data_IF_670472708805
#
_entry.id   IF_670472708805
#
_cell.length_a   1.000
_cell.length_b   1.000
_cell.length_c   1.000
_cell.angle_alpha   90.00
_cell.angle_beta   90.00
_cell.angle_gamma   90.00
#
_symmetry.space_group_name_H-M   'P 1'
#
loop_
_entity.id
_entity.type
_entity.pdbx_description
1 polymer ?
#
# COMPACT_ATOMS: atom_id res chain seq x y z
N UNK A 1 4.53 42.87 -21.39
CA UNK A 1 3.65 42.37 -20.34
C UNK A 1 2.91 40.88 -20.72
N UNK A 2 2.67 40.73 -21.81
CA UNK A 2 1.94 39.03 -21.79
C UNK A 2 2.95 38.29 -22.00
N UNK A 3 3.79 38.27 -22.44
CA UNK A 3 5.25 37.32 -22.45
C UNK A 3 5.61 36.86 -20.94
N UNK A 4 5.59 37.83 -19.78
CA UNK A 4 6.12 37.57 -18.75
C UNK A 4 4.92 36.93 -17.99
N UNK A 5 3.62 37.06 -18.46
CA UNK A 5 2.62 36.28 -17.45
C UNK A 5 2.62 35.38 -17.94
N UNK A 6 3.08 34.57 -19.07
CA UNK A 6 3.13 33.30 -19.40
C UNK A 6 4.07 32.47 -18.98
N UNK A 7 5.23 32.95 -18.92
CA UNK A 7 6.71 32.83 -18.84
C UNK A 7 6.84 32.32 -16.94
N UNK A 8 5.99 33.35 -16.36
CA UNK A 8 5.72 33.26 -14.93
C UNK A 8 4.36 32.06 -14.49
N UNK A 9 3.61 32.13 -15.11
CA UNK A 9 2.93 30.51 -15.34
C UNK A 9 3.28 29.58 -15.37
N UNK A 10 4.14 29.32 -16.50
CA UNK A 10 4.52 28.04 -16.83
C UNK A 10 6.04 27.56 -15.40
N UNK A 11 6.61 28.41 -15.00
CA UNK A 11 7.22 28.26 -13.92
C UNK A 11 6.51 27.84 -12.88
N UNK A 12 5.28 28.39 -12.18
CA UNK A 12 4.29 27.64 -11.07
C UNK A 12 4.17 26.41 -11.31
N UNK A 13 3.35 26.19 -12.73
CA UNK A 13 3.53 24.97 -13.25
C UNK A 13 4.40 23.64 -12.84
N UNK A 14 5.28 24.03 -13.61
CA UNK A 14 6.66 23.06 -13.22
C UNK A 14 7.62 23.32 -11.32
N UNK A 15 6.74 23.71 -10.64
CA UNK A 15 7.28 23.57 -9.58
C UNK A 15 6.03 22.82 -8.79
N UNK A 16 5.17 22.60 -9.29
CA UNK A 16 3.98 22.00 -8.68
C UNK A 16 3.65 19.92 -8.89
N UNK A 17 4.79 19.88 -9.99
CA UNK A 17 4.90 18.81 -10.45
C UNK A 17 5.88 18.36 -9.77
N UNK A 18 4.75 17.55 -8.59
CA UNK A 18 5.36 16.34 -8.11
C UNK A 18 5.38 14.70 -8.66
N UNK A 19 6.42 14.16 -8.02
CA UNK A 19 5.75 12.87 -8.97
C UNK A 19 5.09 12.22 -8.56
N UNK A 20 3.72 11.67 -8.99
CA UNK A 20 2.56 10.96 -8.06
C UNK A 20 3.93 9.05 -7.87
N UNK A 21 3.54 8.63 -6.75
CA UNK A 21 4.63 7.96 -6.13
C UNK A 21 3.09 6.88 -5.49
N UNK A 22 2.14 6.55 -6.02
CA UNK A 22 1.19 5.79 -6.15
C UNK A 22 1.61 4.68 -5.90
N UNK A 23 2.39 3.95 -6.45
CA UNK A 23 3.25 2.53 -6.62
C UNK A 23 4.19 2.52 -6.05
N UNK A 24 4.63 3.33 -4.88
CA UNK A 24 5.69 3.17 -4.27
C UNK A 24 5.68 3.02 -2.61
N UNK A 25 6.15 1.57 -1.86
CA UNK A 25 5.82 1.83 -0.59
C UNK A 25 7.13 3.09 -0.10
N UNK A 26 6.66 3.33 1.29
CA UNK A 26 7.27 4.61 1.85
C UNK A 26 9.02 4.42 1.27
N UNK A 27 9.25 3.25 1.58
CA UNK A 27 10.88 2.89 1.52
C UNK A 27 11.42 3.15 -0.19
N UNK A 28 10.72 3.57 -0.93
CA UNK A 28 10.53 3.88 -2.86
C UNK A 28 11.08 2.51 -3.40
N UNK A 29 10.28 1.58 -2.40
CA UNK A 29 10.46 0.22 -3.93
C UNK A 29 8.74 -0.33 -4.32
N UNK A 30 9.02 -0.26 -6.05
CA UNK A 30 7.52 -0.35 -6.52
C UNK A 30 6.79 -1.77 -6.13
N UNK A 31 5.48 -1.70 -5.57
CA UNK A 31 5.07 -2.74 -5.89
C UNK A 31 4.75 -3.01 -6.95
N UNK A 32 4.89 -4.82 -7.36
CA UNK A 32 4.90 -5.29 -8.88
C UNK A 32 3.46 -5.07 -8.96
N UNK A 33 3.04 -4.70 -10.46
CA UNK A 33 1.81 -4.25 -11.04
C UNK A 33 0.75 -5.29 -11.05
N UNK A 34 1.36 -6.43 -10.89
CA UNK A 34 -0.06 -7.32 -10.48
C UNK A 34 -0.69 -7.16 -9.29
N UNK A 35 -0.03 -6.82 -8.26
CA UNK A 35 -0.65 -6.65 -6.67
C UNK A 35 -1.03 -5.62 -6.50
N UNK A 36 -1.41 -4.40 -7.69
CA UNK A 36 -1.94 -2.89 -7.98
C UNK A 36 -3.05 -2.68 -8.78
N UNK A 37 -4.05 -2.01 -9.11
CA UNK A 37 -4.86 -0.74 -10.07
C UNK A 37 -4.83 0.16 -8.94
N UNK A 38 -3.86 0.92 -8.68
CA UNK A 38 -3.60 2.21 -8.39
C UNK A 38 -3.30 3.01 -7.05
N UNK A 39 -4.31 1.91 -6.30
CA UNK A 39 -3.98 2.71 -4.45
C UNK A 39 -3.98 1.42 -3.47
N UNK A 40 -4.02 0.20 -3.95
CA UNK A 40 -4.29 -1.18 -3.11
C UNK A 40 -3.38 -1.67 -2.21
N UNK A 41 -2.28 -0.90 -2.26
CA UNK A 41 -1.18 -1.23 -1.62
C UNK A 41 -0.93 -0.07 -0.52
N UNK A 42 -0.47 -0.90 0.73
CA UNK A 42 0.01 0.10 1.84
C UNK A 42 0.75 -1.02 3.18
N UNK A 43 1.83 -0.34 3.34
CA UNK A 43 2.79 -0.96 4.43
C UNK A 43 1.24 -1.23 5.93
N UNK A 44 1.58 -1.89 6.54
CA UNK A 44 0.64 -2.36 8.26
C UNK A 44 1.33 -2.47 9.39
N UNK A 45 0.79 -2.21 10.23
CA UNK A 45 1.66 -2.63 11.72
C UNK A 45 1.86 -4.08 12.01
N UNK A 46 2.78 -4.38 12.73
CA UNK A 46 2.57 -5.53 12.77
C UNK A 46 1.94 -6.48 13.61
N UNK A 47 1.20 -5.19 14.44
CA UNK A 47 -0.30 -5.97 15.74
C UNK A 47 -1.24 -6.03 14.79
N UNK A 48 -0.97 -5.68 13.23
CA UNK A 48 -2.10 -6.04 12.25
C UNK A 48 -2.32 -7.73 12.47
N UNK A 49 -1.00 -8.28 11.87
CA UNK A 49 -0.16 -9.73 11.65
C UNK A 49 -0.36 -10.19 12.90
N UNK A 50 -0.84 -11.74 12.39
CA UNK A 50 -0.89 -12.85 14.12
C UNK A 50 -0.47 -13.81 12.83
N UNK A 51 0.65 -14.48 12.64
CA UNK A 51 1.20 -15.53 11.78
C UNK A 51 0.53 -17.04 13.25
N UNK A 52 0.15 -17.42 12.62
CA UNK A 52 -0.14 -19.29 12.84
C UNK A 52 0.60 -20.05 12.35
N UNK A 53 0.12 -21.27 12.42
CA UNK A 53 0.20 -22.37 11.92
C UNK A 53 -0.15 -22.79 10.20
N UNK A 54 -1.11 -22.18 10.10
CA UNK A 54 -1.68 -22.45 8.67
C UNK A 54 -1.45 -21.50 7.78
N UNK A 55 -0.42 -20.18 8.21
CA UNK A 55 -0.19 -18.74 7.41
C UNK A 55 -0.39 -17.68 8.18
N UNK A 56 -1.31 -16.42 8.09
CA UNK A 56 -1.27 -15.64 8.67
C UNK A 56 -2.78 -15.16 8.51
N UNK A 57 -3.07 -14.62 10.58
CA UNK A 57 -4.49 -14.09 10.54
C UNK A 57 -3.94 -12.27 9.92
N UNK A 58 -4.53 -11.72 9.27
CA UNK A 58 -4.40 -9.97 9.25
C UNK A 58 -5.67 -9.39 9.49
N UNK A 59 -5.20 -8.74 10.36
CA UNK A 59 -6.65 -7.48 10.63
C UNK A 59 -6.90 -6.28 10.82
N UNK A 60 -7.15 -5.38 9.83
CA UNK A 60 -7.70 -4.68 9.76
C UNK A 60 -9.18 -3.47 9.96
N UNK A 61 -8.70 -2.48 10.72
CA UNK A 61 -9.51 -1.85 11.29
C UNK A 61 -9.55 -0.47 10.21
N UNK A 62 -11.38 -0.41 10.46
CA UNK A 62 -11.57 1.40 9.47
C UNK A 62 -10.20 2.04 9.34
N UNK A 63 -9.74 2.78 8.56
CA UNK A 63 -8.87 3.80 8.49
C UNK A 63 -7.58 3.36 9.01
N UNK A 64 -6.90 1.87 9.02
CA UNK A 64 -5.50 1.53 9.15
C UNK A 64 -5.33 0.99 7.52
N UNK A 65 -5.88 0.34 6.95
CA UNK A 65 -5.65 0.57 5.08
C UNK A 65 -6.29 1.88 4.50
N UNK A 66 -5.78 2.25 3.65
CA UNK A 66 -6.13 3.01 2.82
C UNK A 66 -7.58 2.90 1.61
N UNK A 67 -7.57 1.74 1.79
CA UNK A 67 -8.56 0.47 0.46
C UNK A 67 -9.47 0.24 2.23
N UNK A 68 -9.46 0.29 3.34
CA UNK A 68 -10.34 0.38 4.29
C UNK A 68 -10.32 1.43 5.14
N UNK A 69 -11.32 2.65 4.52
CA UNK A 69 -11.39 3.54 4.84
C UNK A 69 -12.09 3.58 6.41
N UNK A 70 -12.40 4.76 7.15
CA UNK A 70 -13.13 5.22 8.45
C UNK A 70 -14.18 4.84 8.28
N UNK A 71 -14.97 4.72 6.95
CA UNK A 71 -16.54 5.06 7.01
C UNK A 71 -17.09 3.72 6.76
N UNK A 72 -16.32 2.55 6.81
CA UNK A 72 -16.47 1.16 7.02
C UNK A 72 -16.89 1.03 8.34
N UNK A 73 -17.76 0.06 8.88
CA UNK A 73 -18.28 0.03 10.29
C UNK A 73 -17.71 -1.35 10.53
N UNK A 74 -17.38 -2.28 9.73
CA UNK A 74 -16.22 -3.33 9.80
C UNK A 74 -15.02 -3.40 9.93
N UNK A 75 -14.46 -4.65 10.88
CA UNK A 75 -13.33 -4.90 11.04
C UNK A 75 -12.96 -5.72 9.57
N UNK A 76 -12.02 -5.84 8.73
CA UNK A 76 -11.82 -6.60 7.95
C UNK A 76 -10.61 -7.67 8.34
N UNK A 77 -11.01 -9.01 8.19
CA UNK A 77 -10.31 -10.21 8.78
C UNK A 77 -10.09 -11.02 7.60
N UNK A 78 -8.31 -11.35 7.10
CA UNK A 78 -8.26 -12.23 6.11
C UNK A 78 -7.40 -13.12 6.69
N UNK A 79 -7.44 -14.67 6.22
CA UNK A 79 -6.48 -15.59 6.62
C UNK A 79 -5.72 -16.04 5.32
N UNK A 80 -4.37 -15.76 5.16
CA UNK A 80 -4.03 -15.40 3.94
C UNK A 80 -2.64 -17.06 4.38
N UNK A 81 -2.54 -17.97 3.48
CA UNK A 81 -1.94 -19.29 3.37
C UNK A 81 0.03 -18.79 3.53
N UNK A 82 1.11 -19.30 4.12
CA UNK A 82 1.97 -19.31 3.70
C UNK A 82 2.87 -19.26 2.22
N UNK A 83 2.30 -20.01 1.59
CA UNK A 83 2.79 -19.86 0.13
C UNK A 83 2.03 -18.71 -0.61
N UNK A 84 0.65 -17.46 -0.12
CA UNK A 84 1.04 -16.71 -0.04
C UNK A 84 1.73 -15.53 0.08
N UNK A 85 2.74 -15.18 1.25
CA UNK A 85 3.40 -14.20 1.42
C UNK A 85 5.08 -14.13 0.56
N UNK A 86 4.71 -12.82 0.39
CA UNK A 86 5.89 -13.05 -0.64
C UNK A 86 6.87 -11.67 0.05
N UNK A 87 8.55 -12.42 0.62
CA UNK A 87 8.93 -11.75 0.89
C UNK A 87 9.50 -9.98 0.69
N UNK A 88 9.13 -9.09 2.09
CA UNK A 88 8.84 -7.58 1.83
C UNK A 88 10.11 -7.29 1.49
N UNK A 89 10.88 -6.10 0.40
CA UNK A 89 11.92 -6.07 0.13
C UNK A 89 12.69 -4.87 1.51
N UNK A 90 11.81 -4.00 2.10
CA UNK A 90 11.94 -3.51 2.69
C UNK A 90 11.94 -3.98 4.45
N UNK A 91 11.62 -5.07 4.52
CA UNK A 91 11.83 -5.32 6.19
C UNK A 91 10.08 -5.42 6.72
N UNK A 92 9.65 -4.70 6.38
CA UNK A 92 8.26 -4.33 6.73
C UNK A 92 7.10 -5.12 6.08
N UNK A 93 5.94 -5.04 7.01
CA UNK A 93 4.18 -5.62 6.17
C UNK A 93 3.62 -4.85 5.49
N UNK A 94 3.33 -5.03 4.01
CA UNK A 94 2.50 -4.58 3.44
C UNK A 94 1.04 -5.71 2.76
N UNK A 95 -0.16 -4.53 2.79
CA UNK A 95 -0.83 -5.64 2.31
C UNK A 95 -1.84 -4.79 0.93
N UNK A 96 -1.85 -5.46 0.29
CA UNK A 96 -2.66 -4.77 -0.84
C UNK A 96 -3.72 -5.67 -1.34
N UNK A 97 -5.07 -4.65 -1.11
CA UNK A 97 -6.09 -5.40 -1.10
C UNK A 97 -7.36 -4.93 -2.23
N UNK A 98 -8.52 -5.07 -2.75
CA UNK A 98 -9.44 -4.04 -3.21
C UNK A 98 -10.38 -3.25 -2.55
N UNK A 99 -11.22 -2.51 -2.99
CA UNK A 99 -12.28 -1.88 -2.59
C UNK A 99 -13.40 -3.05 -1.70
N UNK A 100 -13.43 -4.37 -2.22
CA UNK A 100 -14.11 -5.10 -1.18
C UNK A 100 -13.21 -5.61 -0.16
N UNK A 101 -11.83 -5.65 -0.30
CA UNK A 101 -11.30 -6.16 0.83
C UNK A 101 -10.32 -7.19 0.30
N UNK A 102 -10.85 -8.00 -1.11
CA UNK A 102 -10.21 -9.24 -1.18
C UNK A 102 -8.47 -8.99 -1.46
N UNK A 103 -8.08 -9.99 -0.99
CA UNK A 103 -6.60 -10.01 -0.84
C UNK A 103 -5.72 -9.85 -2.27
N UNK A 104 -5.05 -9.58 -2.87
CA UNK A 104 -4.15 -9.20 -4.03
C UNK A 104 -3.17 -9.73 -3.57
N UNK A 105 -2.18 -9.02 -2.79
CA UNK A 105 -1.11 -9.33 -2.32
C UNK A 105 -0.86 -9.25 -1.11
N UNK A 106 0.62 -10.04 -0.43
CA UNK A 106 0.80 -9.76 1.15
C UNK A 106 1.93 -9.89 1.09
N UNK A 107 3.19 -8.82 1.71
CA UNK A 107 4.43 -9.13 1.58
C UNK A 107 4.70 -8.93 3.54
N UNK A 108 5.29 -10.18 3.57
CA UNK A 108 6.23 -10.31 4.87
C UNK A 108 7.47 -9.95 4.75
N UNK A 109 7.76 -9.38 6.65
CA UNK A 109 9.41 -8.96 6.23
C UNK A 109 10.04 -10.66 6.53
N UNK A 110 11.07 -10.62 5.86
CA UNK A 110 11.74 -11.98 5.84
C UNK A 110 11.89 -12.31 7.27
N UNK A 111 11.66 -13.61 7.34
CA UNK A 111 12.10 -14.55 8.77
C UNK A 111 13.76 -14.71 7.88
N UNK A 112 14.79 -14.17 8.46
CA UNK A 112 16.40 -15.17 8.35
C UNK A 112 16.03 -16.48 9.06
N UNK A 113 15.62 -17.03 7.55
CA UNK A 113 15.77 -18.93 8.08
C UNK A 113 16.65 -19.09 8.46
#
# INVERSE_FOLDING_TARGET
MRLIASFAMAALLAMGATRAHSHQAPSRWDYPFYCCSGADCAPIEAEAVREVHAGFIVTIRPGEHPMWPKERRTVLKLEIPHDKATPSPDGHWHLCINDTGELLCFFAPGGDS
#
